data_IF_761741170407
#
_entry.id   IF_761741170407
#
_cell.length_a   1.000
_cell.length_b   1.000
_cell.length_c   1.000
_cell.angle_alpha   90.00
_cell.angle_beta   90.00
_cell.angle_gamma   90.00
#
_symmetry.space_group_name_H-M   'P 1'
#
loop_
_entity.id
_entity.type
_entity.pdbx_description
1 polymer ?
#
# COMPACT_ATOMS: atom_id res chain seq x y z
N UNK A 1 -21.18 25.62 -36.82
CA UNK A 1 -21.93 24.83 -35.98
C UNK A 1 -21.01 23.39 -36.36
N UNK A 2 -20.38 23.43 -36.15
CA UNK A 2 -19.41 21.82 -36.04
C UNK A 2 -20.14 20.14 -35.47
N UNK A 3 -20.39 19.90 -36.36
CA UNK A 3 -20.88 18.64 -35.52
C UNK A 3 -19.84 18.16 -34.97
N UNK A 4 -19.90 17.71 -33.65
CA UNK A 4 -18.83 16.55 -33.26
C UNK A 4 -18.95 15.27 -34.08
N UNK A 5 -18.05 14.40 -34.76
CA UNK A 5 -18.51 13.36 -35.09
C UNK A 5 -17.52 12.27 -34.07
N UNK A 6 -17.54 11.92 -32.85
CA UNK A 6 -16.82 10.65 -31.70
C UNK A 6 -17.65 9.91 -32.26
N UNK A 7 -16.93 8.78 -33.65
CA UNK A 7 -17.04 7.87 -33.40
C UNK A 7 -15.69 6.56 -33.64
N UNK A 8 -15.29 6.39 -32.27
CA UNK A 8 -14.22 5.44 -31.93
C UNK A 8 -14.18 4.36 -33.18
N UNK A 9 -12.78 4.41 -33.31
CA UNK A 9 -12.29 3.60 -34.54
C UNK A 9 -12.70 2.27 -34.45
N UNK A 10 -12.44 1.20 -35.09
CA UNK A 10 -12.71 -0.57 -35.14
C UNK A 10 -11.50 -0.74 -33.99
N UNK A 11 -10.23 -0.33 -33.81
CA UNK A 11 -9.09 -0.61 -33.35
C UNK A 11 -8.93 -0.16 -31.70
N UNK A 12 -10.04 1.12 -31.43
CA UNK A 12 -9.93 1.78 -30.41
C UNK A 12 -10.97 0.93 -29.32
N UNK A 13 -12.28 0.30 -29.59
CA UNK A 13 -13.35 -0.33 -29.71
C UNK A 13 -12.82 -1.80 -29.43
N UNK A 14 -11.62 -2.24 -29.81
CA UNK A 14 -11.17 -3.36 -30.03
C UNK A 14 -9.69 -3.70 -28.16
N UNK A 15 -9.13 -2.23 -28.33
CA UNK A 15 -8.53 -2.03 -27.04
C UNK A 15 -9.58 -1.77 -26.00
N UNK A 16 -10.20 -0.88 -25.72
CA UNK A 16 -11.25 -0.65 -24.75
C UNK A 16 -11.74 -2.01 -24.15
N UNK A 17 -11.93 -2.99 -24.81
CA UNK A 17 -12.48 -4.65 -24.33
C UNK A 17 -11.54 -4.98 -24.02
N UNK A 18 -10.18 -5.20 -24.75
CA UNK A 18 -9.23 -5.69 -24.26
C UNK A 18 -8.73 -5.03 -22.91
N UNK A 19 -8.57 -3.95 -22.58
CA UNK A 19 -8.77 -3.14 -21.00
C UNK A 19 -9.72 -3.97 -19.62
N UNK A 20 -10.81 -3.77 -20.64
CA UNK A 20 -12.09 -4.08 -19.65
C UNK A 20 -11.76 -5.58 -18.72
N UNK A 21 -11.66 -6.95 -20.16
CA UNK A 21 -11.43 -7.84 -19.75
C UNK A 21 -10.07 -8.43 -18.64
N UNK A 22 -8.83 -7.37 -19.07
CA UNK A 22 -8.28 -7.48 -18.68
C UNK A 22 -7.95 -7.06 -17.00
N UNK A 23 -8.62 -6.56 -16.71
CA UNK A 23 -8.68 -5.62 -15.59
C UNK A 23 -10.00 -7.01 -14.43
N UNK A 24 -10.80 -7.70 -15.36
CA UNK A 24 -11.73 -8.45 -15.13
C UNK A 24 -10.23 -10.11 -14.67
N UNK A 25 -9.68 -10.01 -15.35
CA UNK A 25 -8.66 -11.25 -14.80
C UNK A 25 -8.36 -10.69 -13.41
N UNK A 26 -7.22 -9.39 -13.90
CA UNK A 26 -6.48 -9.61 -12.79
C UNK A 26 -6.87 -9.33 -11.11
N UNK A 27 -8.74 -8.81 -11.38
CA UNK A 27 -9.43 -8.99 -9.68
C UNK A 27 -9.51 -10.92 -9.53
N UNK A 28 -9.16 -11.44 -10.70
CA UNK A 28 -9.21 -13.19 -10.09
C UNK A 28 -8.37 -13.58 -10.04
N UNK A 29 -6.80 -13.38 -10.69
CA UNK A 29 -5.51 -13.92 -10.95
C UNK A 29 -4.83 -12.15 -10.94
N UNK A 30 -4.23 -11.67 -10.01
CA UNK A 30 -3.49 -10.69 -10.11
C UNK A 30 -1.84 -11.17 -10.53
N UNK A 31 -1.93 -12.20 -11.51
CA UNK A 31 -0.75 -12.21 -11.83
C UNK A 31 -0.66 -11.97 -13.38
N UNK A 32 0.14 -11.13 -14.12
CA UNK A 32 -0.03 -10.03 -15.19
C UNK A 32 0.06 -11.36 -16.06
N UNK A 33 0.93 -11.78 -16.29
CA UNK A 33 1.26 -12.98 -17.59
C UNK A 33 0.09 -13.85 -17.12
N UNK A 34 -0.60 -14.36 -16.97
CA UNK A 34 -1.35 -15.08 -16.77
C UNK A 34 -2.53 -14.30 -17.20
N UNK A 35 -2.94 -13.33 -16.77
CA UNK A 35 -3.89 -12.72 -17.41
C UNK A 35 -4.39 -12.15 -18.70
N UNK A 36 -3.07 -12.11 -19.02
CA UNK A 36 -2.84 -11.68 -20.50
C UNK A 36 -2.87 -12.87 -21.50
N UNK A 37 -2.12 -13.93 -21.42
CA UNK A 37 -2.20 -14.99 -21.89
C UNK A 37 -3.52 -15.60 -21.90
N UNK A 38 -4.45 -15.45 -20.82
CA UNK A 38 -5.91 -15.72 -20.66
C UNK A 38 -6.76 -14.65 -22.18
N UNK A 39 -6.52 -13.46 -22.31
CA UNK A 39 -7.20 -13.10 -22.98
C UNK A 39 -6.53 -12.68 -24.23
N UNK A 40 -5.70 -13.24 -24.39
CA UNK A 40 -4.66 -13.84 -26.16
C UNK A 40 -4.38 -12.30 -26.29
N UNK A 41 -3.46 -11.67 -25.33
CA UNK A 41 -2.93 -10.60 -25.46
C UNK A 41 -1.01 -10.58 -25.06
N UNK A 42 -0.36 -10.27 -25.71
CA UNK A 42 0.92 -10.01 -25.17
C UNK A 42 1.21 -9.06 -23.74
N UNK A 43 1.89 -9.41 -22.98
CA UNK A 43 2.25 -8.97 -21.68
C UNK A 43 2.59 -7.29 -22.11
N UNK A 44 3.28 -6.70 -23.44
CA UNK A 44 3.86 -5.95 -23.61
C UNK A 44 2.65 -4.77 -23.73
N UNK A 45 1.66 -5.39 -23.99
CA UNK A 45 0.50 -4.48 -24.74
C UNK A 45 -0.15 -3.92 -23.20
N UNK A 46 -0.11 -4.90 -21.90
CA UNK A 46 -0.62 -4.18 -20.92
C UNK A 46 0.32 -2.98 -20.64
N UNK A 47 1.66 -3.21 -20.49
CA UNK A 47 2.29 -2.35 -19.98
C UNK A 47 2.12 -0.56 -20.89
N UNK A 48 2.10 -0.79 -22.32
CA UNK A 48 1.54 0.24 -23.05
C UNK A 48 -0.18 0.64 -22.65
N UNK A 49 -0.66 -0.24 -21.98
CA UNK A 49 -2.20 -0.03 -21.55
C UNK A 49 -1.79 1.36 -20.37
N UNK A 50 -0.80 0.89 -19.15
CA UNK A 50 -0.38 2.08 -18.41
C UNK A 50 0.12 2.98 -18.02
N UNK A 51 0.35 3.97 -19.80
CA UNK A 51 0.61 4.79 -20.03
C UNK A 51 -0.79 5.53 -20.12
N UNK A 52 -2.00 4.84 -20.12
CA UNK A 52 -3.03 5.39 -19.94
C UNK A 52 -3.53 5.75 -18.31
N UNK A 53 -3.27 7.04 -17.53
CA UNK A 53 -3.77 7.19 -16.29
C UNK A 53 -4.57 6.45 -15.73
N UNK A 54 -5.96 6.30 -16.02
CA UNK A 54 -7.36 6.06 -15.78
C UNK A 54 -6.89 4.42 -15.93
N UNK A 55 -6.81 3.80 -16.74
CA UNK A 55 -5.98 2.44 -16.73
C UNK A 55 -5.25 1.72 -15.71
N UNK A 56 -4.01 2.76 -15.75
CA UNK A 56 -3.07 2.30 -14.90
C UNK A 56 -3.63 2.19 -12.95
N UNK A 57 -4.59 3.17 -12.49
CA UNK A 57 -5.71 3.04 -11.30
C UNK A 57 -6.22 1.96 -11.65
N UNK A 58 -6.93 1.96 -12.36
CA UNK A 58 -7.72 0.32 -12.25
C UNK A 58 -7.35 -0.82 -12.23
N UNK A 59 -6.36 -0.81 -13.14
CA UNK A 59 -5.30 -2.22 -12.81
C UNK A 59 -4.57 -2.25 -11.88
N UNK A 60 -4.23 -0.95 -10.93
CA UNK A 60 -3.60 -1.41 -9.61
C UNK A 60 -4.94 -2.01 -8.42
N UNK A 61 -5.61 -0.78 -8.81
CA UNK A 61 -7.20 -1.41 -8.23
C UNK A 61 -7.47 -2.86 -8.26
N UNK A 62 -7.81 -3.30 -9.16
CA UNK A 62 -7.86 -4.47 -9.75
C UNK A 62 -6.65 -5.93 -9.16
N UNK A 63 -5.61 -5.88 -9.24
CA UNK A 63 -4.44 -6.51 -8.76
C UNK A 63 -5.06 -6.59 -7.16
N UNK A 64 -5.06 -5.16 -6.45
CA UNK A 64 -5.26 -5.02 -4.80
C UNK A 64 -6.70 -5.91 -4.72
N UNK A 65 -7.40 -5.62 -5.65
CA UNK A 65 -8.60 -6.94 -4.95
C UNK A 65 -8.14 -8.20 -5.30
N UNK A 66 -7.88 -9.09 -6.66
CA UNK A 66 -7.10 -9.93 -6.69
C UNK A 66 -6.16 -10.81 -5.60
N UNK A 67 -5.61 -9.62 -4.88
CA UNK A 67 -4.52 -10.44 -3.63
C UNK A 67 -5.42 -10.76 -2.60
N UNK A 68 -6.24 -9.38 -2.43
CA UNK A 68 -7.20 -10.24 -1.57
C UNK A 68 -7.91 -11.83 -1.53
N UNK A 69 -8.30 -12.03 -2.80
CA UNK A 69 -8.64 -13.67 -3.34
C UNK A 69 -7.53 -14.57 -3.14
N UNK A 70 -6.43 -14.25 -3.96
CA UNK A 70 -5.39 -15.28 -3.60
C UNK A 70 -5.15 -15.58 -2.25
N UNK A 71 -4.95 -14.12 -1.32
CA UNK A 71 -4.79 -14.88 0.19
C UNK A 71 -6.16 -16.14 0.94
N UNK A 72 -7.06 -15.63 0.04
CA UNK A 72 -8.44 -16.75 0.77
C UNK A 72 -7.83 -18.11 0.45
N UNK A 73 -7.25 -17.97 -1.26
CA UNK A 73 -6.46 -19.35 -1.87
C UNK A 73 -5.55 -20.14 -1.07
N UNK A 74 -4.86 -19.20 -0.42
CA UNK A 74 -3.29 -19.72 -0.08
C UNK A 74 -3.82 -19.97 1.07
N UNK A 75 -4.61 -19.11 2.52
CA UNK A 75 -5.05 -19.58 3.89
C UNK A 75 -5.89 -21.35 3.11
N UNK A 76 -6.79 -21.39 2.48
CA UNK A 76 -7.36 -22.66 2.48
C UNK A 76 -6.10 -23.79 2.22
N UNK A 77 -5.59 -23.64 1.31
CA UNK A 77 -3.97 -24.37 1.04
C UNK A 77 -3.24 -24.71 2.18
N UNK A 78 -2.96 -23.59 3.18
CA UNK A 78 -1.91 -23.67 4.15
C UNK A 78 -2.95 -24.87 5.31
N UNK A 79 -4.17 -24.89 5.41
CA UNK A 79 -4.74 -25.37 6.32
C UNK A 79 -5.39 -26.69 5.69
N UNK A 80 -5.09 -27.42 4.65
CA UNK A 80 -5.17 -28.32 3.62
C UNK A 80 -3.76 -29.15 3.91
N UNK A 81 -2.61 -28.27 4.17
CA UNK A 81 -1.33 -28.75 3.95
C UNK A 81 -1.43 -29.28 5.66
N UNK A 82 -1.55 -28.06 6.66
CA UNK A 82 -1.87 -28.66 8.06
C UNK A 82 -2.88 -30.10 8.47
N UNK A 83 -3.70 -29.94 7.64
CA UNK A 83 -4.73 -31.26 8.05
C UNK A 83 -3.36 -32.67 7.02
N UNK A 84 -2.84 -32.38 5.96
CA UNK A 84 -2.09 -33.34 5.68
C UNK A 84 -0.58 -33.18 6.51
N UNK A 85 -0.60 -33.39 7.38
CA UNK A 85 0.47 -33.09 7.95
C UNK A 85 1.84 -32.82 8.16
N UNK A 86 1.83 -31.70 7.11
CA UNK A 86 2.86 -30.83 6.81
C UNK A 86 3.69 -30.47 7.72
N UNK A 87 4.98 -30.65 8.00
CA UNK A 87 4.96 -30.21 9.36
C UNK A 87 5.86 -28.25 8.91
N UNK A 88 6.40 -28.31 7.73
CA UNK A 88 6.74 -27.17 7.37
C UNK A 88 5.61 -25.70 7.75
N UNK A 89 4.22 -26.24 7.22
CA UNK A 89 3.14 -25.32 7.25
C UNK A 89 3.23 -25.64 8.94
N UNK A 90 2.32 -26.56 9.71
CA UNK A 90 2.22 -26.56 11.20
C UNK A 90 3.16 -25.11 11.82
N UNK A 91 4.54 -25.45 11.40
CA UNK A 91 5.63 -24.73 12.04
C UNK A 91 4.80 -22.95 11.87
N UNK A 92 4.52 -23.01 10.14
CA UNK A 92 4.79 -21.68 9.99
C UNK A 92 3.69 -21.34 10.47
N UNK A 93 2.75 -21.63 10.89
CA UNK A 93 0.85 -21.61 11.09
C UNK A 93 1.52 -20.50 12.67
N UNK A 94 2.34 -21.71 13.50
CA UNK A 94 2.35 -21.92 14.76
C UNK A 94 3.19 -20.78 15.09
N UNK A 95 3.93 -20.25 14.39
CA UNK A 95 5.16 -19.21 14.88
C UNK A 95 4.49 -17.80 14.29
N UNK A 96 2.97 -17.71 13.68
CA UNK A 96 2.71 -16.47 13.58
C UNK A 96 1.24 -16.05 14.68
N UNK A 97 0.48 -17.65 14.65
CA UNK A 97 -0.48 -17.18 15.33
C UNK A 97 -0.72 -18.08 17.39
N UNK A 98 0.41 -18.64 17.58
CA UNK A 98 0.45 -19.03 18.81
C UNK A 98 1.99 -18.24 19.39
N UNK A 99 1.76 -17.53 20.57
CA UNK A 99 2.80 -16.50 21.31
C UNK A 99 3.92 -17.41 21.93
N UNK A 100 3.65 -18.44 22.11
CA UNK A 100 4.96 -19.73 22.54
C UNK A 100 5.57 -19.90 21.33
N UNK A 101 5.16 -19.89 20.27
CA UNK A 101 5.94 -20.05 19.25
C UNK A 101 6.51 -18.72 18.22
N UNK A 102 5.90 -18.09 18.90
CA UNK A 102 6.52 -16.34 18.61
C UNK A 102 8.32 -16.47 18.43
N UNK A 103 8.53 -16.00 17.95
CA UNK A 103 10.39 -15.70 17.58
C UNK A 103 10.45 -14.19 18.83
N UNK A 104 11.20 -15.01 19.49
CA UNK A 104 11.77 -14.04 20.41
C UNK A 104 12.96 -13.51 19.83
N UNK A 105 13.69 -12.22 19.94
CA UNK A 105 14.90 -11.69 19.56
C UNK A 105 15.45 -11.35 21.42
N UNK A 106 16.61 -11.94 21.84
CA UNK A 106 17.26 -11.25 22.18
C UNK A 106 18.28 -10.99 22.34
N UNK A 107 17.88 -9.17 22.35
CA UNK A 107 18.80 -8.31 22.67
C UNK A 107 20.14 -8.46 23.42
N UNK A 108 21.04 -9.20 22.74
CA UNK A 108 22.29 -9.16 24.08
C UNK A 108 23.42 -8.34 23.68
N UNK A 109 23.15 -6.99 23.81
CA UNK A 109 23.44 -5.46 23.44
C UNK A 109 23.29 -4.60 24.72
N UNK A 110 24.27 -3.71 24.84
CA UNK A 110 24.17 -1.95 25.67
C UNK A 110 23.72 -1.73 24.85
N UNK A 111 22.38 -1.58 24.97
CA UNK A 111 21.27 -0.32 24.32
C UNK A 111 22.26 1.30 24.80
N UNK A 112 22.78 1.34 24.09
CA UNK A 112 23.40 3.07 24.21
C UNK A 112 22.22 3.86 23.83
N UNK A 113 21.33 3.92 24.75
CA UNK A 113 20.26 5.44 24.79
C UNK A 113 20.80 6.23 24.44
N UNK A 114 20.82 6.92 23.14
CA UNK A 114 21.35 7.96 22.98
C UNK A 114 20.12 8.61 23.00
N UNK A 115 20.81 9.31 24.45
CA UNK A 115 19.69 10.73 24.37
C UNK A 115 20.17 11.43 23.34
N UNK A 116 19.41 11.86 22.20
CA UNK A 116 20.09 13.29 21.31
C UNK A 116 19.63 14.43 21.74
N UNK A 117 20.39 14.39 22.59
CA UNK A 117 19.88 16.19 23.40
C UNK A 117 19.94 16.83 22.03
N UNK A 118 18.89 17.42 21.78
CA UNK A 118 18.98 18.77 20.47
C UNK A 118 19.88 19.25 20.38
N UNK A 119 20.71 19.34 19.35
CA UNK A 119 21.80 20.51 19.22
C UNK A 119 21.42 21.94 19.59
N UNK A 120 22.16 22.67 20.08
CA UNK A 120 22.04 24.11 20.28
C UNK A 120 21.43 24.74 18.88
N UNK A 121 21.72 24.36 17.56
CA UNK A 121 20.88 25.26 16.29
C UNK A 121 19.44 25.00 16.28
N UNK A 122 19.11 22.84 16.64
CA UNK A 122 17.72 22.37 16.63
C UNK A 122 16.93 23.16 17.32
N UNK A 123 17.47 23.06 19.25
CA UNK A 123 16.66 23.86 20.06
C UNK A 123 16.12 25.37 19.64
N UNK A 124 17.52 26.00 18.77
CA UNK A 124 16.68 27.14 18.02
C UNK A 124 15.38 27.55 16.83
N UNK A 125 15.84 26.44 16.30
CA UNK A 125 14.79 25.37 15.04
C UNK A 125 13.52 25.57 15.67
N UNK A 126 13.73 24.93 16.58
CA UNK A 126 12.24 24.60 17.70
C UNK A 126 11.82 25.94 18.33
N UNK A 127 12.03 26.32 19.03
CA UNK A 127 11.72 27.43 20.05
C UNK A 127 10.74 28.29 18.34
N UNK A 128 11.91 28.70 17.37
CA UNK A 128 11.00 29.88 16.43
C UNK A 128 10.06 29.35 16.10
N UNK A 129 9.68 27.91 15.80
CA UNK A 129 9.15 27.47 15.04
C UNK A 129 7.65 27.27 16.26
N UNK A 130 7.84 27.34 17.78
CA UNK A 130 6.80 27.44 18.21
C UNK A 130 6.50 28.83 18.78
N UNK A 131 6.94 29.55 18.79
CA UNK A 131 7.13 31.29 18.54
C UNK A 131 5.99 31.49 17.54
N UNK A 132 6.24 31.13 16.34
CA UNK A 132 5.41 31.26 14.97
C UNK A 132 4.19 30.58 15.41
N UNK A 133 4.24 29.27 15.85
CA UNK A 133 2.69 28.28 15.84
C UNK A 133 2.14 28.66 16.88
N UNK A 134 2.79 29.14 18.23
CA UNK A 134 1.44 30.01 19.52
C UNK A 134 0.93 31.23 19.06
N UNK A 135 -0.17 31.14 19.30
CA UNK A 135 -0.80 32.57 19.24
C UNK A 135 -0.12 33.54 20.27
N UNK A 136 0.64 34.73 19.94
CA UNK A 136 0.66 36.04 21.13
C UNK A 136 -0.27 36.27 22.02
N UNK A 137 -0.26 35.94 22.88
CA UNK A 137 -1.33 35.94 23.98
C UNK A 137 -1.14 37.74 24.11
N UNK A 138 -1.34 38.87 23.54
CA UNK A 138 -1.51 40.29 24.00
C UNK A 138 -2.46 40.47 24.73
N UNK A 139 -1.70 41.30 26.30
CA UNK A 139 -2.64 41.70 27.40
C UNK A 139 -1.82 41.62 28.65
N UNK A 140 -1.03 42.66 28.88
CA UNK A 140 -1.43 43.13 30.01
C UNK A 140 -0.50 42.54 31.40
N UNK A 141 0.36 42.64 31.82
CA UNK A 141 0.69 42.32 33.30
C UNK A 141 0.83 44.36 33.84
N UNK A 142 -0.04 45.11 33.40
CA UNK A 142 -0.26 46.36 34.58
C UNK A 142 -0.53 46.15 35.78
N UNK A 143 0.22 46.16 36.53
CA UNK A 143 0.83 46.42 38.45
C UNK A 143 -1.26 46.73 38.50
N UNK A 144 -1.09 46.12 39.45
CA UNK A 144 -1.93 46.59 40.76
C UNK A 144 -1.40 45.74 42.41
N UNK A 145 -0.37 46.51 42.88
CA UNK A 145 -0.43 47.29 44.11
C UNK A 145 -1.52 47.16 44.64
N UNK A 146 -1.88 45.89 45.88
CA UNK A 146 -3.12 46.42 47.24
C UNK A 146 -2.69 45.34 47.98
N UNK A 147 -1.91 44.97 49.17
CA UNK A 147 -2.29 45.83 49.79
C UNK A 147 -1.47 46.08 51.27
#
# INVERSE_FOLDING_TARGET
>A
MKIPTDKKSKTEVRQDKNKELLLEQLRRTPIVQIACEKIGIARATYYRFLEDPEFAKKADEAIREGSYLMNDVAEAALLSAIKSQNLSAIVFWLKNHHPAYTTRVELSGRITHVETSLTPEEQELVREALRLALPQRQGDLSDQTHE
#
